data_IF_942221967962
#
_entry.id   IF_942221967962
#
_cell.length_a   1.000
_cell.length_b   1.000
_cell.length_c   1.000
_cell.angle_alpha   90.00
_cell.angle_beta   90.00
_cell.angle_gamma   90.00
#
_symmetry.space_group_name_H-M   'P 1'
#
loop_
_entity.id
_entity.type
_entity.pdbx_description
1 polymer ?
#
# COMPACT_ATOMS: atom_id res chain seq x y z
N UNK A 1 -35.81 -0.43 -26.13
CA UNK A 1 -35.62 -0.88 -24.75
C UNK A 1 -33.95 -0.98 -24.11
N UNK A 2 -33.41 -0.06 -24.36
CA UNK A 2 -31.90 -0.40 -24.39
C UNK A 2 -31.40 -0.65 -22.89
N UNK A 3 -30.71 -1.88 -22.62
CA UNK A 3 -30.79 -1.79 -20.96
C UNK A 3 -29.49 -1.14 -20.74
N UNK A 4 -29.09 -0.27 -19.89
CA UNK A 4 -27.76 -0.05 -19.31
C UNK A 4 -26.86 -0.99 -18.99
N UNK A 5 -26.09 -0.87 -19.81
CA UNK A 5 -24.53 -1.77 -19.64
C UNK A 5 -23.97 -1.75 -18.06
N UNK A 6 -23.88 -2.81 -16.92
CA UNK A 6 -23.64 -2.85 -15.78
C UNK A 6 -21.95 -2.54 -16.36
N UNK A 7 -21.54 -1.26 -15.39
CA UNK A 7 -20.61 -0.93 -15.12
C UNK A 7 -20.00 -2.31 -13.74
N UNK A 8 -18.89 -3.17 -14.82
CA UNK A 8 -18.37 -4.01 -14.23
C UNK A 8 -17.08 -3.57 -13.62
N UNK A 9 -17.01 -2.66 -12.56
CA UNK A 9 -15.66 -2.09 -11.75
C UNK A 9 -15.23 -3.61 -11.94
N UNK A 10 -13.31 -3.78 -12.87
CA UNK A 10 -13.20 -4.77 -12.42
C UNK A 10 -12.45 -4.92 -11.21
N UNK A 11 -12.09 -5.70 -10.18
CA UNK A 11 -11.80 -5.86 -9.18
C UNK A 11 -10.17 -6.06 -9.81
N UNK A 12 -9.46 -4.76 -9.77
CA UNK A 12 -7.86 -5.42 -10.31
C UNK A 12 -7.02 -5.93 -9.70
N UNK A 13 -6.83 -7.42 -10.86
CA UNK A 13 -5.90 -8.45 -10.03
C UNK A 13 -5.15 -7.95 -9.51
N UNK A 14 -4.53 -8.78 -8.27
CA UNK A 14 -3.19 -8.17 -7.98
C UNK A 14 -2.13 -7.80 -8.40
N UNK A 15 -2.25 -8.87 -9.62
CA UNK A 15 -1.27 -8.98 -10.70
C UNK A 15 -1.16 -7.85 -11.64
N UNK A 16 -1.97 -7.27 -12.48
CA UNK A 16 -2.26 -5.78 -13.11
C UNK A 16 -0.91 -5.09 -12.21
N UNK A 17 -0.74 -4.43 -13.85
CA UNK A 17 0.22 -3.36 -12.92
C UNK A 17 -0.42 -1.96 -12.97
N UNK A 18 -1.72 -1.59 -12.99
CA UNK A 18 -2.35 -0.78 -12.09
C UNK A 18 -2.65 -1.50 -10.38
N UNK A 19 -2.40 -2.10 -10.02
CA UNK A 19 -2.54 -2.96 -8.58
C UNK A 19 -1.43 -2.51 -8.06
N UNK A 20 -0.89 -1.23 -6.82
CA UNK A 20 0.34 -0.88 -6.66
C UNK A 20 -0.36 -1.57 -5.31
N UNK A 21 -0.02 -3.05 -5.02
CA UNK A 21 0.25 -3.76 -4.31
C UNK A 21 1.39 -4.26 -3.72
N UNK A 22 1.55 -4.58 -2.46
CA UNK A 22 3.32 -5.23 -2.14
C UNK A 22 3.87 -6.90 -3.06
N UNK A 23 4.48 -7.37 -3.51
CA UNK A 23 5.27 -8.39 -4.11
C UNK A 23 5.84 -8.79 -3.03
N UNK A 24 5.53 -10.18 -1.83
CA UNK A 24 6.30 -10.90 -1.19
C UNK A 24 6.94 -11.63 -1.88
N UNK A 25 8.27 -11.93 -1.24
CA UNK A 25 8.93 -11.33 0.22
C UNK A 25 9.74 -9.94 -0.40
N UNK A 26 9.74 -9.43 -1.63
CA UNK A 26 10.59 -8.60 -2.13
C UNK A 26 10.46 -7.04 -1.70
N UNK A 27 9.14 -6.93 -1.09
CA UNK A 27 8.31 -5.57 -0.94
C UNK A 27 8.34 -4.99 -1.83
N UNK A 28 8.33 -5.29 -3.16
CA UNK A 28 8.56 -4.50 -4.32
C UNK A 28 7.15 -3.97 -4.51
N UNK A 29 6.60 -2.84 -5.06
CA UNK A 29 5.66 -2.78 -6.01
C UNK A 29 5.26 -3.51 -7.36
N UNK A 30 4.16 -4.07 -6.99
CA UNK A 30 3.56 -5.05 -8.33
C UNK A 30 3.34 -4.33 -9.37
N UNK A 31 2.57 -2.36 -9.21
CA UNK A 31 2.37 -1.96 -9.74
C UNK A 31 3.50 -0.92 -10.53
N UNK A 32 4.45 -0.89 -10.03
CA UNK A 32 5.46 0.12 -10.75
C UNK A 32 6.96 -0.58 -10.54
N UNK A 33 7.32 -1.48 -9.87
CA UNK A 33 8.74 -2.28 -9.57
C UNK A 33 9.01 -1.70 -8.07
N UNK A 34 8.95 -0.26 -7.80
CA UNK A 34 9.40 0.72 -6.48
C UNK A 34 9.33 0.19 -5.32
N UNK A 35 9.79 0.46 -4.60
CA UNK A 35 9.54 0.17 -2.89
C UNK A 35 8.27 0.54 -2.58
N UNK A 36 7.37 -0.82 -1.70
CA UNK A 36 6.26 -0.65 -1.57
C UNK A 36 6.08 -0.24 -0.36
N UNK A 37 5.34 0.98 0.47
CA UNK A 37 4.16 1.59 -0.06
C UNK A 37 5.14 2.49 -1.28
N UNK A 38 4.67 2.12 -2.73
CA UNK A 38 5.39 3.73 -3.89
C UNK A 38 4.58 4.64 -3.54
N UNK A 39 4.75 6.24 -3.86
CA UNK A 39 4.21 6.81 -4.38
C UNK A 39 2.73 7.26 -4.19
N UNK A 40 2.60 6.37 -5.37
CA UNK A 40 1.14 6.25 -5.98
C UNK A 40 0.19 5.18 -4.42
N UNK A 41 0.72 4.51 -4.34
CA UNK A 41 0.16 3.73 -3.15
C UNK A 41 0.20 4.75 -1.94
N UNK A 42 0.82 5.36 -1.78
CA UNK A 42 0.90 6.54 -0.60
C UNK A 42 -0.21 7.09 -0.44
N UNK A 43 -0.61 7.96 -1.70
CA UNK A 43 -1.37 8.96 -1.85
C UNK A 43 -3.02 8.69 -2.08
N UNK A 44 -3.02 7.17 -2.54
CA UNK A 44 -4.20 6.53 -2.21
C UNK A 44 -4.50 5.63 -0.99
N UNK A 45 -3.53 5.00 -0.05
CA UNK A 45 -3.68 5.32 1.20
C UNK A 45 -4.53 6.11 1.80
N UNK A 46 -4.05 7.74 1.90
CA UNK A 46 -4.21 9.12 2.29
C UNK A 46 -5.41 9.23 1.93
N UNK A 47 -6.37 8.70 0.79
CA UNK A 47 -7.64 9.62 0.20
C UNK A 47 -8.25 8.21 0.89
N UNK A 48 -8.15 6.94 0.96
CA UNK A 48 -9.02 6.51 1.40
C UNK A 48 -8.69 6.16 2.85
N UNK A 49 -8.47 6.56 3.28
CA UNK A 49 -8.20 6.49 5.02
C UNK A 49 -8.05 7.89 5.49
N UNK A 50 -8.84 9.06 5.05
CA UNK A 50 -8.88 10.22 4.90
C UNK A 50 -9.57 10.53 6.47
N UNK A 51 -10.61 9.79 6.27
CA UNK A 51 -11.17 9.81 7.81
C UNK A 51 -10.93 9.19 9.21
N UNK A 52 -9.73 7.85 8.74
CA UNK A 52 -9.33 7.34 9.93
C UNK A 52 -7.76 7.18 9.71
N UNK A 53 -7.29 8.17 9.89
CA UNK A 53 -5.58 7.99 10.01
C UNK A 53 -5.00 6.82 11.33
N UNK A 54 -5.52 6.57 12.04
CA UNK A 54 -5.26 5.55 13.29
C UNK A 54 -5.05 4.45 12.43
N UNK A 55 -6.71 3.89 11.86
CA UNK A 55 -6.56 2.78 11.26
C UNK A 55 -5.66 2.93 10.16
N UNK A 56 -4.86 3.81 8.86
CA UNK A 56 -4.17 4.02 8.09
C UNK A 56 -2.83 3.75 8.65
N UNK A 57 -2.03 4.04 10.36
CA UNK A 57 -1.28 3.70 11.13
C UNK A 57 -0.78 2.10 11.43
N UNK A 58 -1.73 2.07 11.61
CA UNK A 58 -1.96 0.28 12.40
C UNK A 58 -1.64 -0.55 11.14
N UNK A 59 -2.47 0.02 10.22
CA UNK A 59 -2.58 -0.85 8.88
C UNK A 59 -1.10 -0.92 8.67
N UNK A 60 -0.02 0.08 8.26
CA UNK A 60 1.34 0.44 7.67
C UNK A 60 2.08 -0.18 8.70
N UNK A 61 2.11 -0.57 9.97
CA UNK A 61 2.33 -1.12 10.89
C UNK A 61 2.48 -2.38 10.96
N UNK A 62 1.49 -3.15 10.65
CA UNK A 62 1.40 -4.86 10.40
C UNK A 62 2.23 -4.88 9.15
N UNK A 63 1.95 -4.24 8.17
CA UNK A 63 3.02 -4.33 6.97
C UNK A 63 4.76 -4.38 7.55
N UNK A 64 4.83 -3.14 7.99
CA UNK A 64 5.76 -2.70 8.29
C UNK A 64 6.64 -4.29 9.07
N UNK A 65 5.90 -4.89 10.20
CA UNK A 65 6.39 -6.44 11.05
C UNK A 65 6.62 -7.13 10.12
N UNK A 66 5.28 -7.53 8.96
CA UNK A 66 5.54 -8.86 8.24
C UNK A 66 7.00 -8.31 7.32
N UNK A 67 7.06 -6.85 7.15
CA UNK A 67 8.39 -6.97 5.64
C UNK A 67 9.79 -7.34 7.08
N UNK A 68 10.01 -6.38 8.10
CA UNK A 68 10.87 -7.20 9.45
C UNK A 68 11.22 -8.39 9.26
N UNK A 69 9.78 -9.22 9.16
CA UNK A 69 9.86 -10.88 9.29
C UNK A 69 10.21 -11.44 8.09
N UNK A 70 10.04 -11.02 7.27
CA UNK A 70 10.76 -11.59 5.34
C UNK A 70 11.53 -11.01 5.10
N UNK A 71 12.12 -9.96 5.29
CA UNK A 71 13.67 -9.05 5.08
C UNK A 71 14.03 -8.91 6.18
N UNK A 72 14.53 -10.17 7.11
CA UNK A 72 15.93 -9.51 8.13
C UNK A 72 17.07 -9.05 7.57
N UNK A 73 17.22 -9.16 6.43
CA UNK A 73 18.62 -7.99 5.72
C UNK A 73 18.46 -6.72 5.65
N UNK A 74 17.46 -6.09 5.79
CA UNK A 74 16.67 -4.57 5.69
C UNK A 74 17.02 -4.30 7.39
N UNK A 75 17.57 -2.93 7.48
CA UNK A 75 17.70 -2.49 8.77
C UNK A 75 16.33 -1.91 9.15
N UNK A 76 15.53 -2.20 10.48
CA UNK A 76 14.82 -1.99 10.72
C UNK A 76 14.41 -0.40 11.01
N UNK A 77 15.54 0.41 11.24
CA UNK A 77 14.55 2.47 10.86
C UNK A 77 14.50 2.20 9.11
N UNK A 78 14.92 2.01 8.65
CA UNK A 78 14.83 1.71 7.09
C UNK A 78 13.59 1.29 6.54
N UNK A 79 12.90 0.29 7.24
CA UNK A 79 11.67 -0.01 7.20
C UNK A 79 10.72 0.84 7.79
N UNK A 80 10.80 1.15 8.93
CA UNK A 80 10.07 2.13 9.89
C UNK A 80 9.56 3.56 9.27
N UNK A 81 10.93 4.14 8.48
CA UNK A 81 10.92 5.66 7.64
C UNK A 81 10.18 5.22 6.39
N UNK A 82 10.40 3.91 5.59
CA UNK A 82 9.67 3.58 4.50
C UNK A 82 8.09 3.53 4.81
N UNK A 83 7.53 2.65 5.87
CA UNK A 83 6.13 2.65 6.42
C UNK A 83 5.48 4.10 6.84
N UNK A 84 6.29 4.32 7.59
CA UNK A 84 5.59 5.20 8.93
C UNK A 84 6.13 7.30 8.48
N UNK A 85 7.27 7.51 8.10
CA UNK A 85 7.49 8.81 8.18
C UNK A 85 7.12 9.95 7.37
N UNK A 86 6.21 9.13 6.12
CA UNK A 86 5.27 10.05 5.33
C UNK A 86 3.60 10.24 5.78
N UNK A 87 3.73 9.62 6.89
CA UNK A 87 1.68 10.00 7.75
C UNK A 87 1.73 11.33 8.36
N UNK A 88 0.61 12.04 7.71
CA UNK A 88 0.45 13.51 8.77
C UNK A 88 0.17 13.03 10.70
N UNK A 89 1.19 13.94 10.93
CA UNK A 89 1.48 14.44 12.25
C UNK A 89 0.13 14.55 12.97
N UNK A 90 -0.80 15.15 12.32
CA UNK A 90 -1.90 15.80 12.95
C UNK A 90 -2.74 14.54 13.01
N UNK A 91 -3.62 13.92 13.74
CA UNK A 91 -4.74 13.09 14.17
C UNK A 91 -6.07 14.43 14.25
#
# INVERSE_FOLDING_TARGET
MSRPRRVETPYPDPGTPEAHVPRRPGWECAGCGLDWPCLDRRRRLLAEYAGNRIALAVLLASYMMDALAERPDLPAAGLRTRFLSWLPRRF
#
